data_IF_131826466069
#
_entry.id   IF_131826466069
#
_cell.length_a   1.000
_cell.length_b   1.000
_cell.length_c   1.000
_cell.angle_alpha   90.00
_cell.angle_beta   90.00
_cell.angle_gamma   90.00
#
_symmetry.space_group_name_H-M   'P 1'
#
loop_
_entity.id
_entity.type
_entity.pdbx_description
1 polymer ?
#
# COMPACT_ATOMS: atom_id res chain seq x y z
N UNK A 1 13.12 -13.40 -22.45
CA UNK A 1 11.56 -14.05 -22.89
C UNK A 1 10.70 -12.61 -21.98
N UNK A 2 10.52 -12.59 -23.55
CA UNK A 2 9.62 -11.36 -23.26
C UNK A 2 8.50 -11.24 -22.18
N UNK A 3 8.73 -9.90 -21.44
CA UNK A 3 7.92 -9.37 -20.39
C UNK A 3 6.79 -8.76 -21.08
N UNK A 4 5.72 -8.96 -21.64
CA UNK A 4 4.28 -8.73 -22.61
C UNK A 4 4.38 -7.14 -22.43
N UNK A 5 4.70 -5.76 -22.92
CA UNK A 5 4.75 -4.54 -22.40
C UNK A 5 2.94 -4.50 -22.20
N UNK A 6 2.44 -3.63 -21.18
CA UNK A 6 1.60 -2.94 -20.84
C UNK A 6 0.15 -3.28 -20.76
N UNK A 7 -0.23 -4.54 -20.37
CA UNK A 7 -1.21 -5.47 -20.10
C UNK A 7 -1.79 -5.38 -19.15
N UNK A 8 -3.07 -4.86 -18.17
CA UNK A 8 -3.08 -4.75 -16.55
C UNK A 8 -3.50 -6.19 -16.32
N UNK A 9 -2.76 -6.76 -15.24
CA UNK A 9 -2.84 -8.23 -15.29
C UNK A 9 -3.82 -8.35 -14.14
N UNK A 10 -4.69 -7.14 -13.90
CA UNK A 10 -6.31 -7.30 -13.05
C UNK A 10 -6.51 -5.84 -12.46
N UNK A 11 -7.76 -5.81 -12.00
CA UNK A 11 -7.89 -4.20 -10.97
C UNK A 11 -7.12 -4.41 -9.40
N UNK A 12 -6.82 -4.37 -9.20
CA UNK A 12 -6.46 -3.55 -7.65
C UNK A 12 -7.67 -2.89 -6.83
N UNK A 13 -8.32 -3.45 -6.12
CA UNK A 13 -9.56 -2.87 -5.37
C UNK A 13 -9.16 -2.30 -3.42
N UNK A 14 -8.89 -1.27 -3.09
CA UNK A 14 -9.04 -1.26 -1.50
C UNK A 14 -10.17 -1.76 -0.83
N UNK A 15 -10.41 -2.52 0.32
CA UNK A 15 -10.95 -2.83 0.95
C UNK A 15 -11.83 -1.83 2.13
N UNK A 16 -10.53 -0.86 2.28
CA UNK A 16 -11.39 0.09 3.37
C UNK A 16 -11.69 1.25 2.51
N UNK A 17 -11.57 2.14 1.43
CA UNK A 17 -11.79 2.56 0.70
C UNK A 17 -12.52 2.98 -0.89
N UNK A 18 -12.49 1.72 -0.85
CA UNK A 18 -12.63 1.69 -2.77
C UNK A 18 -11.90 1.94 -4.01
N UNK A 19 -11.20 2.33 -3.22
CA UNK A 19 -10.08 2.46 -4.74
C UNK A 19 -9.63 1.50 -5.35
N UNK A 20 -9.83 2.11 -6.62
CA UNK A 20 -9.92 1.21 -7.49
C UNK A 20 -8.46 1.07 -8.62
N UNK A 21 -7.69 0.93 -9.41
CA UNK A 21 -6.77 0.86 -10.30
C UNK A 21 -6.18 -0.32 -11.20
N UNK A 22 -6.14 -0.57 -12.75
CA UNK A 22 -5.56 -1.23 -13.09
C UNK A 22 -4.15 -1.65 -12.32
N UNK A 23 -3.42 -3.00 -11.66
CA UNK A 23 -2.54 -3.15 -11.36
C UNK A 23 -1.43 -3.91 -12.83
N UNK A 24 -0.44 -4.15 -13.29
CA UNK A 24 0.54 -4.55 -14.05
C UNK A 24 1.70 -5.51 -13.42
N UNK A 25 1.97 -5.10 -12.25
CA UNK A 25 2.61 -6.28 -11.52
C UNK A 25 2.10 -6.98 -10.24
N UNK A 26 2.54 -7.59 -9.47
CA UNK A 26 2.24 -8.21 -8.24
C UNK A 26 3.36 -8.90 -7.58
N UNK A 27 4.12 -8.09 -6.57
CA UNK A 27 4.82 -9.04 -6.14
C UNK A 27 6.16 -7.76 -5.38
N UNK A 28 7.21 -8.68 -5.03
CA UNK A 28 8.47 -8.00 -4.73
C UNK A 28 9.63 -7.10 -5.35
N UNK A 29 9.36 -8.44 -6.53
CA UNK A 29 10.25 -7.32 -7.72
C UNK A 29 9.83 -6.36 -8.82
N UNK A 30 9.88 -5.32 -8.73
CA UNK A 30 9.21 -4.61 -9.67
C UNK A 30 10.01 -4.42 -11.26
N UNK A 31 8.73 -4.93 -12.11
CA UNK A 31 9.87 -4.85 -13.65
C UNK A 31 10.13 -3.70 -14.15
N UNK A 32 11.53 -3.92 -14.98
CA UNK A 32 12.24 -3.01 -15.17
C UNK A 32 13.22 -2.46 -14.26
N UNK A 33 13.12 -2.65 -13.13
CA UNK A 33 14.26 -1.93 -11.80
C UNK A 33 15.09 -3.06 -11.83
N UNK A 34 16.54 -2.87 -12.02
CA UNK A 34 17.86 -4.25 -12.23
C UNK A 34 18.49 -4.10 -11.11
N UNK A 35 17.66 -3.63 -9.43
CA UNK A 35 18.14 -3.61 -8.72
C UNK A 35 17.23 -3.25 -7.34
N UNK A 36 16.04 -3.24 -7.59
CA UNK A 36 15.03 -3.01 -6.62
C UNK A 36 14.35 -3.94 -6.21
N UNK A 37 14.34 -4.26 -4.66
CA UNK A 37 13.24 -5.22 -4.34
C UNK A 37 12.82 -4.62 -3.00
N UNK A 38 11.16 -4.44 -2.97
CA UNK A 38 10.32 -3.95 -2.33
C UNK A 38 10.35 -5.41 -1.03
N UNK A 39 10.08 -5.11 0.46
CA UNK A 39 9.92 -5.32 1.64
C UNK A 39 8.67 -6.21 1.46
N UNK A 40 7.90 -5.88 0.90
CA UNK A 40 6.16 -6.92 0.64
C UNK A 40 5.64 -7.05 -0.50
N UNK A 41 4.90 -7.92 -0.87
CA UNK A 41 4.23 -8.17 -2.27
C UNK A 41 3.03 -6.78 -2.06
N UNK A 42 3.46 -6.37 -3.36
CA UNK A 42 2.72 -5.12 -3.77
C UNK A 42 1.94 -5.38 -5.16
N UNK A 43 0.90 -5.11 -5.03
CA UNK A 43 0.46 -4.40 -6.12
C UNK A 43 0.71 -3.01 -7.27
N UNK A 44 1.33 -3.12 -8.21
CA UNK A 44 2.07 -2.10 -8.63
C UNK A 44 1.57 -1.88 -10.26
N UNK A 45 1.80 -0.87 -10.80
CA UNK A 45 2.23 -0.22 -12.50
C UNK A 45 2.94 0.41 -12.39
N UNK A 46 2.97 0.21 -13.77
CA UNK A 46 3.76 1.63 -14.88
C UNK A 46 4.07 3.17 -13.70
N UNK A 47 4.13 3.85 -13.38
CA UNK A 47 4.29 5.06 -12.93
C UNK A 47 3.69 5.75 -13.80
N UNK A 48 2.35 6.12 -13.99
CA UNK A 48 1.74 7.00 -15.01
C UNK A 48 2.21 8.91 -14.90
N UNK A 49 2.46 9.30 -13.58
CA UNK A 49 3.21 10.39 -13.75
C UNK A 49 4.89 10.48 -14.19
N UNK A 50 5.59 9.43 -14.49
CA UNK A 50 7.16 9.59 -14.99
C UNK A 50 7.25 8.97 -16.22
N UNK A 51 7.35 9.96 -17.12
CA UNK A 51 7.63 9.33 -18.44
C UNK A 51 9.02 8.48 -18.65
N UNK A 52 9.74 8.47 -17.92
CA UNK A 52 10.88 7.76 -18.00
C UNK A 52 10.58 6.42 -17.97
N UNK A 53 11.07 5.03 -18.19
CA UNK A 53 10.46 3.89 -19.04
C UNK A 53 11.04 3.31 -17.77
N UNK A 54 11.28 3.44 -17.07
CA UNK A 54 11.97 2.74 -15.76
C UNK A 54 10.81 2.48 -14.31
N UNK A 55 10.32 3.45 -14.41
CA UNK A 55 9.18 4.00 -12.58
C UNK A 55 8.18 3.24 -12.51
N UNK A 56 7.79 3.00 -11.33
CA UNK A 56 6.73 1.82 -10.81
C UNK A 56 6.15 2.68 -9.91
N UNK A 57 4.33 2.34 -9.44
CA UNK A 57 3.82 3.45 -8.75
C UNK A 57 3.39 1.82 -7.66
N UNK A 58 3.50 1.77 -6.43
CA UNK A 58 2.87 0.98 -5.50
C UNK A 58 1.76 1.68 -5.53
N UNK A 59 0.49 0.72 -5.40
CA UNK A 59 -1.40 0.87 -5.17
C UNK A 59 -1.27 0.68 -3.59
N UNK A 60 -0.47 -0.31 -3.26
CA UNK A 60 -1.43 -1.49 -2.32
C UNK A 60 -0.54 -2.57 -2.03
N UNK A 61 -1.36 -3.32 -0.63
CA UNK A 61 -0.58 -4.41 -0.05
C UNK A 61 -1.59 -5.40 0.22
N UNK A 62 -1.57 -6.49 0.78
CA UNK A 62 -2.22 -7.12 1.58
C UNK A 62 -1.78 -6.78 3.19
N UNK A 63 -2.77 -6.67 3.91
CA UNK A 63 -2.44 -6.13 5.17
C UNK A 63 -2.27 -7.80 6.04
N UNK A 64 -1.31 -7.90 6.96
CA UNK A 64 -0.67 -8.99 7.06
C UNK A 64 -1.16 -9.53 8.60
N UNK A 65 -1.74 -9.16 9.00
CA UNK A 65 -2.50 -9.80 9.63
C UNK A 65 -3.41 -10.33 9.67
N UNK A 66 -5.11 -9.77 8.63
CA UNK A 66 -6.03 -10.21 8.34
C UNK A 66 -6.06 -10.24 6.69
N UNK A 67 -5.13 -10.36 5.55
CA UNK A 67 -5.25 -10.71 4.30
C UNK A 67 -6.02 -9.25 3.70
N UNK A 68 -6.31 -8.87 4.31
CA UNK A 68 -7.26 -7.61 3.15
C UNK A 68 -6.41 -7.21 2.44
N UNK A 69 -7.08 -6.68 1.04
CA UNK A 69 -6.55 -5.97 0.12
C UNK A 69 -6.60 -4.31 0.44
N UNK A 70 -5.32 -3.46 0.58
CA UNK A 70 -5.31 -2.41 1.04
C UNK A 70 -4.22 -1.42 0.50
N UNK A 71 -5.08 0.01 0.02
CA UNK A 71 -4.00 0.75 -0.27
C UNK A 71 -2.52 1.43 0.38
N UNK A 72 -2.28 2.34 -0.29
CA UNK A 72 -0.96 2.87 0.53
C UNK A 72 -1.52 4.22 1.34
N UNK A 73 -2.74 4.44 1.40
CA UNK A 73 -3.30 5.50 1.29
C UNK A 73 -3.20 5.62 3.11
N UNK A 74 -2.44 6.84 3.52
CA UNK A 74 -2.79 6.72 5.29
C UNK A 74 -3.71 6.33 5.83
N UNK A 75 -4.58 6.79 5.71
CA UNK A 75 -6.16 6.08 6.17
C UNK A 75 -6.82 4.36 5.98
N UNK A 76 -6.01 4.06 5.58
CA UNK A 76 -6.20 3.09 4.99
C UNK A 76 -5.16 2.11 5.35
N UNK A 77 -3.82 2.16 5.32
CA UNK A 77 -2.55 1.23 5.93
C UNK A 77 -1.69 1.98 6.55
N UNK A 78 -0.50 1.60 7.19
CA UNK A 78 0.70 1.68 7.62
C UNK A 78 1.67 0.74 7.17
N UNK A 79 2.85 1.43 6.93
CA UNK A 79 3.88 0.34 6.50
C UNK A 79 4.98 0.72 7.80
N UNK A 80 5.07 -0.63 8.10
CA UNK A 80 6.72 -0.48 9.60
C UNK A 80 7.40 -1.46 8.54
N UNK A 81 7.23 -2.66 9.24
CA UNK A 81 8.17 -4.03 8.88
C UNK A 81 7.10 -4.55 7.70
N UNK A 82 6.13 -4.39 7.60
CA UNK A 82 4.77 -5.12 6.80
C UNK A 82 4.16 -4.42 6.99
N UNK A 83 3.04 -4.45 5.91
CA UNK A 83 1.54 -3.10 5.70
C UNK A 83 0.52 -3.49 6.74
N UNK A 84 -0.01 -2.86 7.66
CA UNK A 84 -1.20 -3.71 8.41
C UNK A 84 -2.15 -2.00 8.18
N UNK A 85 -3.75 -2.92 7.65
CA UNK A 85 -4.54 -2.18 7.61
C UNK A 85 -4.94 -1.33 8.85
N UNK A 86 -5.45 0.02 8.82
CA UNK A 86 -5.69 0.55 10.13
C UNK A 86 -7.12 -0.07 10.87
N UNK A 87 -7.64 -0.44 10.75
CA UNK A 87 -8.54 -2.00 11.71
C UNK A 87 -7.52 -2.83 12.65
N UNK A 88 -6.87 -3.45 12.34
CA UNK A 88 -5.85 -4.17 12.86
C UNK A 88 -4.73 -3.60 13.43
N UNK A 89 -4.11 -2.32 12.98
CA UNK A 89 -2.83 -1.24 13.29
C UNK A 89 -3.98 -0.75 15.17
N UNK A 90 -4.78 -0.69 15.11
CA UNK A 90 -5.88 -0.04 16.15
C UNK A 90 -5.94 -1.34 17.14
N UNK A 91 -6.49 -2.28 16.79
CA UNK A 91 -6.62 -3.47 17.44
C UNK A 91 -5.30 -3.98 18.34
N UNK A 92 -4.23 -4.30 17.57
CA UNK A 92 -3.06 -4.04 18.05
C UNK A 92 -2.16 -3.22 18.57
N UNK A 93 -2.74 -2.16 18.67
CA UNK A 93 -2.05 -1.00 18.82
C UNK A 93 -0.74 -1.11 19.74
N UNK A 94 -1.42 -1.54 20.93
CA UNK A 94 0.15 -2.13 22.06
C UNK A 94 0.88 -2.33 21.70
N UNK A 95 0.98 -3.35 20.59
CA UNK A 95 2.43 -4.13 20.07
C UNK A 95 3.31 -3.30 19.08
N UNK A 96 2.84 -2.51 18.54
CA UNK A 96 3.71 -1.24 17.57
C UNK A 96 4.22 -0.20 18.64
N UNK A 97 5.82 0.13 18.35
CA UNK A 97 6.59 0.88 19.06
C UNK A 97 5.87 2.30 19.26
N UNK A 98 6.43 2.87 20.39
CA UNK A 98 5.52 4.08 21.24
C UNK A 98 5.26 5.25 19.87
N UNK A 99 6.23 5.45 19.23
CA UNK A 99 6.57 6.39 18.03
C UNK A 99 4.80 6.06 17.01
N UNK A 100 4.80 4.76 16.55
CA UNK A 100 3.78 4.79 15.50
C UNK A 100 2.45 4.30 16.65
N UNK A 101 2.63 4.13 17.93
CA UNK A 101 1.22 4.67 18.56
C UNK A 101 0.95 5.96 18.91
N UNK A 102 1.65 6.90 18.86
CA UNK A 102 1.95 8.46 18.77
C UNK A 102 1.10 8.41 17.70
N UNK A 103 1.56 8.53 16.71
CA UNK A 103 1.10 8.80 15.39
C UNK A 103 -0.17 8.74 15.16
N UNK A 104 -0.77 7.32 15.22
CA UNK A 104 -2.00 6.82 15.13
C UNK A 104 -3.06 7.55 15.70
N UNK A 105 -2.71 8.17 17.11
CA UNK A 105 -3.45 8.95 18.31
C UNK A 105 -3.44 10.00 17.50
N UNK A 106 -2.71 10.68 16.95
CA UNK A 106 -2.55 11.90 16.76
C UNK A 106 -4.01 12.12 15.67
N UNK A 107 -3.47 11.52 14.88
CA UNK A 107 -4.80 11.29 13.22
C UNK A 107 -5.96 11.17 14.01
N UNK A 108 -6.20 10.34 15.32
CA UNK A 108 -7.98 10.38 15.96
C UNK A 108 -7.86 11.74 16.22
N UNK A 109 -7.30 12.66 16.63
CA UNK A 109 -7.45 13.90 17.35
C UNK A 109 -8.22 14.86 16.16
N UNK A 110 -7.07 15.02 15.14
CA UNK A 110 -7.48 15.88 14.01
C UNK A 110 -8.97 15.47 13.08
N UNK A 111 -8.92 14.45 12.99
CA UNK A 111 -10.45 13.49 12.16
C UNK A 111 -11.70 13.92 12.93
N UNK A 112 -11.61 14.33 14.55
CA UNK A 112 -12.76 14.93 15.15
C UNK A 112 -12.52 16.26 15.07
N UNK A 113 -12.04 16.94 14.80
CA UNK A 113 -12.20 18.49 14.60
C UNK A 113 -12.40 19.28 13.51
N UNK A 114 -12.62 18.07 12.24
CA UNK A 114 -12.56 18.42 11.13
C UNK A 114 -14.41 18.05 10.68
N UNK A 115 -14.79 17.18 11.60
CA UNK A 115 -16.42 16.98 11.68
C UNK A 115 -16.94 17.59 12.90
N UNK A 116 -16.48 18.43 13.98
CA UNK A 116 -17.29 18.97 14.33
C UNK A 116 -17.70 20.96 13.85
#
# INVERSE_FOLDING_TARGET
>A
MDFTEGSALGVFTCELCELSSPYSFYGQKPPNTRAIVLLEECYGMKDPFSPEREKFLVLGSKCCLCSKTVCVGTDCSLFYTKRFCLPCVRDHLHQFPEQVQNEVLRKKSVQKMSAS
#
